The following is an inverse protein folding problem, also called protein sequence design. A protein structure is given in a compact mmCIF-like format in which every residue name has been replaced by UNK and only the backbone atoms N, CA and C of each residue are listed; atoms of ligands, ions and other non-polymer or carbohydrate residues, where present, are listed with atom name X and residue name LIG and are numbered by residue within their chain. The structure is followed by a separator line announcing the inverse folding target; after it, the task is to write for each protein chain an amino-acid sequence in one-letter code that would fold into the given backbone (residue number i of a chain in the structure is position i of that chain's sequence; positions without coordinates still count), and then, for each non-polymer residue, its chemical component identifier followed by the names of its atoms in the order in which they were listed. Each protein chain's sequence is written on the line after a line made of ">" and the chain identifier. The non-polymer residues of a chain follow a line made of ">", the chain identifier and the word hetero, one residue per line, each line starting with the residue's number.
data_IF_648280711339
#
_entry.id   IF_648280711339
#
_cell.length_a   1.000
_cell.length_b   1.000
_cell.length_c   1.000
_cell.angle_alpha   90.00
_cell.angle_beta   90.00
_cell.angle_gamma   90.00
#
_symmetry.space_group_name_H-M   'P 1'
#
loop_
_entity.id
_entity.type
_entity.pdbx_description
1 polymer ?
#
# COMPACT_ATOMS: atom_id res chain seq x y z
N UNK A 1 2.70 -10.12 -8.55
CA UNK A 1 1.82 -10.05 -8.59
C UNK A 1 1.41 -10.04 -6.97
N UNK A 2 0.63 -9.05 -6.59
CA UNK A 2 0.02 -9.04 -4.89
C UNK A 2 -1.68 -9.33 -5.14
N UNK A 3 -2.21 -10.14 -4.13
CA UNK A 3 -3.32 -10.01 -4.03
C UNK A 3 -3.39 -10.03 -2.21
N UNK A 4 -4.31 -8.41 -2.11
CA UNK A 4 -4.21 -7.63 -0.69
C UNK A 4 -5.25 -7.14 -0.74
N UNK A 5 -5.74 -6.91 1.05
CA UNK A 5 -6.76 -6.42 1.29
C UNK A 5 -6.17 -5.42 2.66
N UNK A 6 -6.94 -4.39 3.12
CA UNK A 6 -6.59 -3.31 3.41
C UNK A 6 -8.38 -2.96 4.64
N UNK A 7 -8.06 -2.67 5.83
CA UNK A 7 -9.28 -2.96 6.77
C UNK A 7 -8.89 -1.85 7.75
N UNK A 8 -9.54 -0.67 8.20
CA UNK A 8 -9.56 0.29 8.78
C UNK A 8 -11.02 0.44 9.14
N UNK A 9 -11.16 -0.28 10.56
CA UNK A 9 -12.34 -0.46 11.72
C UNK A 9 -12.34 -0.21 13.01
N UNK A 10 -12.48 0.53 13.59
CA UNK A 10 -12.99 0.62 15.22
C UNK A 10 -13.01 -0.21 15.69
N UNK A 11 -13.91 -0.96 15.42
CA UNK A 11 -14.64 -2.40 15.72
C UNK A 11 -13.59 -3.60 15.49
N UNK A 12 -13.18 -4.01 16.87
CA UNK A 12 -12.36 -4.82 16.73
C UNK A 12 -12.66 -6.44 16.38
N UNK A 13 -13.89 -7.01 16.67
CA UNK A 13 -14.24 -7.89 16.45
C UNK A 13 -15.25 -8.08 14.88
N UNK A 14 -15.58 -7.21 14.62
CA UNK A 14 -15.97 -7.08 13.13
C UNK A 14 -15.03 -7.16 12.34
N UNK A 15 -13.85 -6.34 12.68
CA UNK A 15 -12.16 -6.40 11.83
C UNK A 15 -12.00 -7.67 11.82
N UNK A 16 -11.96 -8.49 13.34
CA UNK A 16 -11.58 -9.69 12.85
C UNK A 16 -12.36 -11.15 12.42
N UNK A 17 -13.43 -11.28 12.62
CA UNK A 17 -14.26 -11.76 12.02
C UNK A 17 -13.84 -11.28 10.12
N UNK A 18 -13.82 -10.43 9.77
CA UNK A 18 -13.82 -10.16 8.56
C UNK A 18 -12.52 -10.93 7.84
N UNK A 19 -11.47 -10.74 8.94
CA UNK A 19 -10.57 -11.27 8.46
C UNK A 19 -10.08 -12.31 8.41
N UNK A 20 -10.72 -13.07 9.39
CA UNK A 20 -11.08 -14.48 9.43
C UNK A 20 -11.33 -15.62 7.72
N UNK A 21 -12.35 -14.62 7.65
CA UNK A 21 -12.91 -14.70 6.73
C UNK A 21 -12.32 -14.88 4.96
N UNK A 22 -11.84 -13.70 5.07
CA UNK A 22 -10.88 -13.50 3.71
C UNK A 22 -9.58 -13.69 3.70
N UNK A 23 -8.74 -14.16 5.25
CA UNK A 23 -7.39 -14.42 4.36
C UNK A 23 -6.86 -15.94 3.91
N UNK A 24 -8.03 -16.62 4.44
CA UNK A 24 -8.21 -18.32 3.34
C UNK A 24 -8.26 -17.90 1.50
N UNK A 25 -9.33 -17.03 1.46
CA UNK A 25 -9.39 -16.46 0.34
C UNK A 25 -8.58 -15.32 -0.82
N UNK A 26 -7.25 -15.07 0.51
CA UNK A 26 -6.09 -13.74 0.00
C UNK A 26 -5.40 -14.73 -1.16
N UNK A 27 -5.04 -16.01 -1.26
CA UNK A 27 -4.31 -16.52 -2.20
C UNK A 27 -5.22 -16.93 -3.34
N UNK A 28 -5.02 -16.38 -5.00
CA UNK A 28 -5.88 -16.83 -5.58
C UNK A 28 -5.04 -17.89 -6.24
N UNK A 29 -3.69 -18.47 -6.14
CA UNK A 29 -3.30 -19.06 -7.14
C UNK A 29 -2.38 -20.21 -5.88
N UNK A 30 -1.88 -21.48 -5.99
CA UNK A 30 -0.97 -21.83 -4.62
C UNK A 30 0.43 -21.35 -4.87
N UNK A 31 0.63 -21.51 -4.18
CA UNK A 31 2.28 -21.26 -3.50
C UNK A 31 2.66 -19.82 -3.06
N UNK A 32 1.43 -18.81 -3.25
CA UNK A 32 1.73 -17.39 -2.50
C UNK A 32 1.85 -17.42 -1.16
N UNK A 33 2.60 -17.05 -0.58
CA UNK A 33 3.17 -16.91 1.11
C UNK A 33 1.92 -15.38 1.58
N UNK A 34 1.17 -15.35 2.18
CA UNK A 34 0.72 -14.36 3.29
C UNK A 34 1.33 -14.17 3.99
N UNK A 35 1.46 -12.49 4.06
CA UNK A 35 1.53 -11.84 4.94
C UNK A 35 0.80 -10.77 5.64
N UNK A 36 0.70 -10.20 7.13
CA UNK A 36 -0.05 -9.35 7.18
C UNK A 36 0.83 -8.38 8.52
N UNK A 37 -0.14 -7.34 8.72
CA UNK A 37 0.46 -6.30 9.72
C UNK A 37 -1.16 -5.58 10.55
N UNK A 38 -0.52 -5.57 11.51
CA UNK A 38 -2.00 -4.88 12.23
C UNK A 38 -1.56 -3.74 13.16
N UNK A 39 -2.11 -2.26 13.60
CA UNK A 39 -2.03 -1.28 14.15
C UNK A 39 -3.08 -0.68 14.78
N UNK A 40 -3.75 -0.68 15.92
CA UNK A 40 -4.87 0.20 16.45
C UNK A 40 -5.99 -0.62 15.21
N UNK A 41 -6.72 0.41 14.43
CA UNK A 41 -7.82 0.21 13.81
C UNK A 41 -7.78 -0.56 12.92
N UNK A 42 -6.63 -0.60 12.40
CA UNK A 42 -5.72 -1.18 10.85
C UNK A 42 -4.94 -2.64 11.00
N UNK A 43 -5.76 -3.21 9.67
CA UNK A 43 -4.83 -4.11 9.08
C UNK A 43 -4.82 -4.24 7.69
N UNK A 44 -3.48 -4.95 7.49
CA UNK A 44 -3.33 -5.02 5.71
C UNK A 44 -2.97 -6.85 6.18
N UNK A 45 -2.86 -7.37 5.06
CA UNK A 45 -2.98 -9.08 5.29
C UNK A 45 -2.89 -8.85 3.41
N UNK A 46 -1.62 -9.38 2.68
CA UNK A 46 -1.34 -9.68 1.33
C UNK A 46 -0.71 -11.03 1.19
N UNK A 47 -1.14 -11.75 -0.12
CA UNK A 47 -0.49 -12.89 -0.74
C UNK A 47 0.35 -12.77 -2.12
N UNK A 48 1.18 -12.85 -1.80
CA UNK A 48 2.37 -12.70 -2.87
C UNK A 48 3.29 -14.21 -3.14
N UNK A 49 3.90 -13.41 -4.40
CA UNK A 49 5.01 -14.81 -4.50
C UNK A 49 6.48 -14.38 -3.81
N UNK A 50 7.18 -15.20 -3.48
CA UNK A 50 8.26 -14.85 -2.31
C UNK A 50 9.43 -13.80 -2.76
N UNK A 51 9.67 -13.45 -3.82
CA UNK A 51 10.64 -12.77 -4.77
C UNK A 51 9.75 -11.07 -4.82
N UNK A 52 8.80 -11.20 -4.60
CA UNK A 52 7.76 -9.84 -5.28
C UNK A 52 8.25 -8.69 -4.09
N UNK A 53 8.92 -7.35 -4.54
CA UNK A 53 9.27 -5.99 -3.95
C UNK A 53 8.44 -5.52 -3.02
N UNK A 54 8.70 -5.76 -1.97
CA UNK A 54 7.56 -5.87 -0.83
C UNK A 54 8.43 -4.73 0.51
N UNK A 55 7.51 -4.03 1.05
CA UNK A 55 8.08 -2.82 1.75
C UNK A 55 7.15 -3.08 2.83
N UNK A 56 7.29 -2.84 4.12
CA UNK A 56 5.98 -2.83 4.97
C UNK A 56 6.71 -2.28 6.54
N UNK A 57 5.80 -1.83 7.45
CA UNK A 57 6.38 -1.08 8.62
C UNK A 57 5.06 -0.85 9.13
N UNK A 58 4.88 -1.11 10.66
CA UNK A 58 3.73 -1.18 11.71
C UNK A 58 3.90 -0.83 12.89
N UNK A 59 3.96 0.46 13.55
CA UNK A 59 4.47 0.56 14.61
C UNK A 59 2.99 1.80 15.86
N UNK A 60 3.62 2.62 16.72
CA UNK A 60 2.87 3.21 17.29
C UNK A 60 2.79 4.44 16.40
N UNK A 61 3.53 4.55 15.51
CA UNK A 61 3.25 5.93 14.45
C UNK A 61 2.24 5.75 13.02
N UNK A 62 1.84 4.38 13.46
CA UNK A 62 0.73 4.27 12.21
C UNK A 62 1.53 2.32 11.37
N UNK A 63 1.04 2.44 9.99
CA UNK A 63 1.76 1.71 9.42
C UNK A 63 1.52 2.68 7.64
N UNK A 64 2.42 1.30 7.04
CA UNK A 64 2.64 1.49 5.48
C UNK A 64 2.84 0.51 4.54
N UNK A 65 2.54 0.53 3.78
CA UNK A 65 2.82 -0.81 2.81
C UNK A 65 2.98 -0.39 1.47
N UNK A 66 4.45 -0.98 0.91
CA UNK A 66 4.43 -0.53 -0.80
C UNK A 66 4.17 -2.28 -1.29
N UNK A 67 3.38 -2.41 -2.24
CA UNK A 67 3.54 -3.67 -2.88
C UNK A 67 4.22 -3.09 -4.58
N UNK A 68 5.51 -3.39 -4.54
CA UNK A 68 6.05 -3.08 -6.34
C UNK A 68 7.13 -2.38 -5.70
N UNK A 69 7.24 -1.57 -6.54
CA UNK A 69 8.78 -0.65 -6.79
C UNK A 69 7.94 1.06 -6.87
N UNK A 70 8.06 1.73 -6.04
CA UNK A 70 7.82 3.51 -6.25
C UNK A 70 8.81 3.94 -6.04
N UNK A 71 8.48 4.89 -7.20
CA UNK A 71 10.30 5.46 -7.73
C UNK A 71 10.08 6.65 -7.70
N UNK A 72 10.42 7.73 -6.96
CA UNK A 72 10.29 9.28 -6.84
C UNK A 72 10.82 9.93 -8.28
N UNK A 73 10.22 10.50 -8.75
CA UNK A 73 10.62 11.04 -9.90
C UNK A 73 12.14 11.88 -10.18
N UNK A 74 12.56 12.17 -8.86
CA UNK A 74 14.17 12.84 -8.61
C UNK A 74 14.73 11.79 -8.46
N UNK A 75 14.41 10.84 -7.87
CA UNK A 75 15.89 9.35 -7.44
C UNK A 75 15.59 8.67 -8.37
N UNK A 76 16.68 7.38 -8.08
CA UNK A 76 16.90 6.50 -9.10
C UNK A 76 16.41 4.62 -8.27
N UNK A 77 16.22 5.60 -6.75
CA UNK A 77 15.88 3.92 -6.15
C UNK A 77 14.44 3.82 -5.74
N UNK A 78 13.80 2.63 -5.64
CA UNK A 78 12.77 2.61 -4.69
C UNK A 78 12.51 3.31 -3.24
N UNK A 79 11.48 3.66 -3.01
CA UNK A 79 10.91 3.90 -1.88
C UNK A 79 10.72 2.95 -1.16
N UNK A 80 11.20 2.80 0.27
CA UNK A 80 11.00 2.19 0.89
C UNK A 80 9.41 2.55 2.10
N UNK A 81 8.83 1.61 2.88
CA UNK A 81 7.55 1.94 3.78
C UNK A 81 7.72 2.95 4.60
N UNK A 82 8.99 2.99 5.30
CA UNK A 82 9.32 4.44 6.05
C UNK A 82 9.61 5.58 5.41
N UNK A 83 10.28 5.85 4.46
CA UNK A 83 10.38 7.19 3.55
C UNK A 83 8.79 7.04 3.27
N UNK A 84 8.11 6.35 2.60
CA UNK A 84 7.05 6.50 2.56
C UNK A 84 5.86 7.04 2.82
N UNK A 85 5.70 6.52 4.25
CA UNK A 85 5.01 7.39 5.98
C UNK A 85 5.33 8.63 6.12
N UNK A 86 6.75 8.51 6.31
CA UNK A 86 6.74 10.09 6.46
C UNK A 86 6.49 11.05 5.78
N UNK A 87 6.84 11.36 3.84
CA UNK A 87 6.65 11.32 2.92
C UNK A 87 4.84 12.32 2.90
N UNK A 88 4.10 11.02 3.30
CA UNK A 88 2.80 11.06 3.10
C UNK A 88 2.41 11.62 4.56
N UNK A 89 2.88 11.45 5.46
CA UNK A 89 2.42 12.42 6.69
C UNK A 89 2.69 14.05 6.55
N UNK A 90 3.98 14.46 5.86
CA UNK A 90 4.32 15.85 5.27
C UNK A 90 3.68 16.21 4.28
N UNK A 91 2.70 15.61 3.63
CA UNK A 91 2.15 15.95 2.25
C UNK A 91 0.69 16.54 2.60
N UNK A 92 0.11 17.42 1.69
CA UNK A 92 -1.01 17.18 1.35
C UNK A 92 -2.47 16.43 1.57
N UNK A 93 -3.34 16.38 1.80
CA UNK A 93 -4.21 15.19 1.49
C UNK A 93 -4.80 15.61 0.00
N UNK A 94 -4.42 16.85 -0.72
CA UNK A 94 -4.78 17.23 -2.16
C UNK A 94 -3.78 17.34 -3.01
N UNK A 95 -2.76 16.87 -2.65
CA UNK A 95 -1.15 16.86 -3.32
C UNK A 95 -0.27 15.76 -2.84
N UNK A 96 -0.65 14.50 -3.15
CA UNK A 96 0.50 13.49 -3.09
C UNK A 96 1.78 13.13 -3.97
N UNK A 97 2.61 12.95 -3.56
CA UNK A 97 3.65 13.08 -4.70
C UNK A 97 3.49 12.08 -5.63
N UNK A 98 3.78 11.81 -6.76
CA UNK A 98 3.87 11.28 -7.88
C UNK A 98 4.22 10.37 -7.52
N UNK A 99 5.15 8.76 -8.22
CA UNK A 99 5.94 7.97 -8.28
C UNK A 99 5.75 7.12 -9.54
N UNK A 100 6.89 6.93 -10.01
CA UNK A 100 6.97 5.92 -11.21
C UNK A 100 7.25 4.36 -11.11
N UNK A 101 7.37 3.70 -11.64
CA UNK A 101 7.48 2.07 -11.61
C UNK A 101 6.20 1.60 -11.31
N UNK A 102 5.90 0.19 -11.03
CA UNK A 102 4.47 -0.52 -10.94
C UNK A 102 4.66 -0.88 -9.19
N UNK A 103 3.65 -0.24 -8.70
CA UNK A 103 3.13 -0.17 -7.52
C UNK A 103 1.96 -0.14 -7.19
N UNK A 104 1.40 -0.64 -5.85
CA UNK A 104 0.04 -0.07 -5.10
C UNK A 104 1.02 0.51 -3.73
N UNK A 105 0.48 1.38 -3.29
CA UNK A 105 0.75 1.67 -1.41
C UNK A 105 -0.01 2.02 -0.78
N UNK A 106 -0.14 1.65 0.44
CA UNK A 106 -0.73 2.58 1.82
C UNK A 106 -0.20 3.10 3.01
N UNK A 107 -0.31 3.94 3.59
CA UNK A 107 -0.04 4.32 4.58
C UNK A 107 -1.38 5.01 5.63
N UNK A 108 -1.30 4.71 6.90
CA UNK A 108 -2.37 4.82 7.50
C UNK A 108 -1.56 5.33 8.97
N UNK A 109 -2.04 6.26 9.18
CA UNK A 109 -1.96 7.39 10.62
C UNK A 109 -3.00 7.37 11.63
N UNK A 110 -3.30 7.00 12.86
CA UNK A 110 -4.46 6.98 13.40
C UNK A 110 -4.74 8.24 13.54
N UNK A 111 -3.65 9.37 13.34
CA UNK A 111 -5.13 10.66 13.15
C UNK A 111 -5.36 11.21 11.96
N UNK A 112 -4.82 10.50 10.85
CA UNK A 112 -4.84 11.06 9.52
C UNK A 112 -5.92 10.12 8.72
N UNK A 113 -5.92 8.83 9.09
CA UNK A 113 -6.55 7.72 8.44
C UNK A 113 -6.06 7.11 7.55
N UNK A 114 -6.47 6.29 6.20
CA UNK A 114 -5.71 5.53 5.32
C UNK A 114 -5.49 6.72 4.11
N UNK A 115 -4.19 6.58 3.66
CA UNK A 115 -4.35 7.20 2.41
C UNK A 115 -3.62 5.92 1.11
N UNK A 116 -3.84 6.12 -0.04
CA UNK A 116 -3.66 4.93 -0.41
C UNK A 116 -3.18 5.52 -2.23
N UNK A 117 -1.88 5.39 -2.83
CA UNK A 117 -1.91 5.47 -3.74
C UNK A 117 -1.43 4.47 -4.83
N UNK A 118 -1.48 4.38 -6.24
CA UNK A 118 -0.75 3.22 -7.10
C UNK A 118 -0.70 4.02 -8.44
N UNK A 119 0.49 3.23 -8.72
CA UNK A 119 0.96 4.15 -10.47
C UNK A 119 -0.58 3.55 -11.25
N UNK A 120 -0.48 5.15 -12.00
CA UNK A 120 -1.53 5.27 -13.01
C UNK A 120 -1.44 4.73 -13.98
N UNK A 121 -0.38 3.46 -14.07
CA UNK A 121 -0.60 3.16 -15.92
C UNK A 121 -1.55 2.54 -16.13
N UNK A 122 -2.34 2.77 -16.75
CA UNK A 122 -3.08 3.00 -18.52
C UNK A 122 -2.26 3.81 -18.85
N UNK A 123 -1.91 3.81 -20.19
CA UNK A 123 -0.77 4.19 -20.90
C UNK A 123 -1.97 5.99 -20.77
N UNK A 124 -0.73 6.75 -20.62
CA UNK A 124 -1.25 8.21 -20.99
C UNK A 124 -0.58 8.54 -22.44
N UNK A 125 -1.60 8.15 -23.24
CA UNK A 125 -1.48 8.62 -24.47
C UNK A 125 -1.43 9.96 -24.54
N UNK A 126 0.19 10.64 -24.55
CA UNK A 126 0.66 11.90 -24.48
C UNK A 126 -0.29 12.34 -25.64
N UNK A 127 -1.47 12.79 -26.81
CA UNK A 127 -1.77 13.61 -27.75
C UNK A 127 -1.10 14.66 -27.72
N UNK A 128 0.01 14.94 -27.96
CA UNK A 128 1.04 16.46 -28.31
C UNK A 128 -0.09 16.62 -29.20
N UNK A 129 -1.17 18.30 -28.32
CA UNK A 129 -1.65 19.10 -29.35
C UNK A 129 -0.82 19.99 -30.01
N UNK A 130 -0.33 19.60 -31.50
CA UNK A 130 0.37 20.70 -32.15
C UNK A 130 -0.32 22.18 -32.64
N UNK A 131 0.53 23.10 -32.11
CA UNK A 131 -0.27 24.67 -32.32
C UNK A 131 0.64 25.08 -33.26
#
# INVERSE_FOLDING_TARGET
>A
MANFVVVVDPDAERRWQFINYIQPLLPPVDGLITHSCTIGNFHASWAVNRNAPISWVADAEGAAVIWGDAIPSHQSYPLDSQALRLLWKESSPTALPAFDGFYAAVAYHPDLGLTVSADHLGPQNSSTQEA
#
